data_IF_153326926595
#
_entry.id   IF_153326926595
#
_cell.length_a   1.000
_cell.length_b   1.000
_cell.length_c   1.000
_cell.angle_alpha   90.00
_cell.angle_beta   90.00
_cell.angle_gamma   90.00
#
_symmetry.space_group_name_H-M   'P 1'
#
loop_
_entity.id
_entity.type
_entity.pdbx_description
1 polymer ?
#
# COMPACT_ATOMS: atom_id res chain seq x y z
N UNK A 1 18.50 10.60 -2.70
CA UNK A 1 16.91 10.72 -2.38
C UNK A 1 16.11 11.09 -3.69
N UNK A 2 14.55 10.61 -3.99
CA UNK A 2 13.99 10.85 -5.26
C UNK A 2 12.04 11.04 -4.06
N UNK A 3 12.06 12.51 -4.59
CA UNK A 3 10.46 13.26 -4.04
C UNK A 3 9.46 12.65 -5.41
N UNK A 4 8.07 13.08 -4.77
CA UNK A 4 7.62 13.05 -5.80
C UNK A 4 7.47 14.77 -6.13
N UNK A 5 6.47 14.70 -7.58
CA UNK A 5 6.34 16.08 -8.21
C UNK A 5 4.98 16.14 -8.70
N UNK A 6 4.38 14.90 -8.87
CA UNK A 6 3.12 14.80 -9.84
C UNK A 6 2.19 15.46 -9.38
N UNK A 7 1.74 14.64 -7.63
CA UNK A 7 0.57 14.75 -6.89
C UNK A 7 0.85 16.31 -6.19
N UNK A 8 -0.18 17.07 -6.89
CA UNK A 8 -0.30 18.41 -6.36
C UNK A 8 0.67 19.64 -7.03
N UNK A 9 1.80 18.91 -7.67
CA UNK A 9 3.04 19.08 -8.15
C UNK A 9 3.91 19.83 -7.72
N UNK A 10 5.29 20.21 -7.37
CA UNK A 10 6.18 20.34 -6.41
C UNK A 10 5.98 20.55 -5.30
N UNK A 11 5.23 21.56 -5.17
CA UNK A 11 4.69 22.75 -4.27
C UNK A 11 4.41 21.69 -2.52
N UNK A 12 3.58 20.48 -2.47
CA UNK A 12 3.82 19.52 -1.78
C UNK A 12 4.81 19.39 -0.88
N UNK A 13 6.14 18.97 -1.78
CA UNK A 13 7.31 18.51 -0.91
C UNK A 13 8.40 19.80 -1.58
N UNK A 14 8.43 20.88 -1.88
CA UNK A 14 9.41 21.81 -1.83
C UNK A 14 10.25 22.00 -0.71
N UNK A 15 9.57 22.25 0.69
CA UNK A 15 10.04 22.41 1.67
C UNK A 15 11.36 21.27 2.48
N UNK A 16 10.38 19.87 2.16
CA UNK A 16 11.59 19.07 2.56
C UNK A 16 12.89 18.55 1.02
N UNK A 17 12.42 19.00 0.27
CA UNK A 17 13.10 19.36 -1.00
C UNK A 17 14.55 19.89 -0.61
N UNK A 18 14.39 21.36 -0.37
CA UNK A 18 15.22 22.51 -0.18
C UNK A 18 15.86 22.33 1.38
N UNK A 19 15.15 21.55 2.59
CA UNK A 19 15.65 21.05 3.68
C UNK A 19 16.92 19.99 3.60
N UNK A 20 16.46 18.95 2.81
CA UNK A 20 17.59 17.93 2.06
C UNK A 20 18.53 18.51 1.29
N UNK A 21 18.37 19.30 0.26
CA UNK A 21 19.12 20.01 -0.13
C UNK A 21 20.49 20.51 0.78
N UNK A 22 19.75 21.64 1.69
CA UNK A 22 20.72 21.97 2.40
C UNK A 22 21.68 21.45 3.19
N UNK A 23 20.91 20.11 3.83
CA UNK A 23 21.39 19.06 4.25
C UNK A 23 22.44 18.02 3.66
N UNK A 24 23.30 19.20 2.48
CA UNK A 24 23.92 17.96 1.29
C UNK A 24 23.46 16.61 1.62
N UNK A 25 22.16 16.16 1.08
CA UNK A 25 21.47 15.11 0.74
C UNK A 25 21.49 15.32 -0.89
N UNK A 26 21.82 14.32 -1.79
CA UNK A 26 21.47 14.37 -3.55
C UNK A 26 20.06 13.78 -3.12
N UNK A 27 19.18 14.19 -3.48
CA UNK A 27 17.67 14.52 -3.46
C UNK A 27 17.35 15.34 -4.88
N UNK A 28 16.59 14.45 -5.97
CA UNK A 28 15.87 14.52 -7.05
C UNK A 28 14.38 14.66 -6.93
N UNK A 29 13.53 15.70 -7.95
CA UNK A 29 12.54 15.34 -8.53
C UNK A 29 11.73 14.26 -9.32
N UNK A 30 11.20 13.21 -9.13
CA UNK A 30 10.52 12.33 -9.97
C UNK A 30 9.90 12.76 -10.87
N UNK A 31 10.37 11.75 -12.25
CA UNK A 31 9.41 12.02 -13.31
C UNK A 31 7.90 12.80 -13.54
N UNK A 32 8.15 13.92 -14.10
CA UNK A 32 6.67 14.79 -13.86
C UNK A 32 5.38 14.07 -15.00
N UNK A 33 4.59 12.88 -14.38
CA UNK A 33 3.46 12.74 -15.37
C UNK A 33 3.40 11.10 -14.90
N UNK A 34 3.58 11.01 -13.45
CA UNK A 34 3.23 9.60 -12.67
C UNK A 34 4.05 9.91 -11.09
N UNK A 35 3.09 9.67 -10.42
CA UNK A 35 2.87 10.19 -9.13
C UNK A 35 3.34 8.94 -8.62
N UNK A 36 4.86 8.98 -7.66
CA UNK A 36 5.82 8.51 -7.18
C UNK A 36 5.52 8.17 -5.61
N UNK A 37 4.29 7.14 -5.76
CA UNK A 37 3.87 6.70 -3.92
C UNK A 37 4.11 5.68 -3.08
N UNK A 38 5.37 5.05 -3.59
CA UNK A 38 6.21 4.44 -2.98
C UNK A 38 6.74 4.84 -1.89
N UNK A 39 6.73 4.07 -0.36
CA UNK A 39 7.49 4.59 0.77
C UNK A 39 8.81 3.38 1.00
N UNK A 40 10.04 3.69 0.75
CA UNK A 40 10.64 2.69 0.35
C UNK A 40 12.10 3.54 0.90
N UNK A 41 12.83 3.04 1.88
CA UNK A 41 14.30 3.85 2.34
C UNK A 41 15.18 2.31 2.72
N UNK A 42 16.03 2.17 1.88
CA UNK A 42 17.37 1.52 1.77
C UNK A 42 18.67 1.69 2.14
N UNK A 43 19.23 0.90 3.03
CA UNK A 43 20.17 0.88 3.96
C UNK A 43 21.37 -0.17 3.66
N UNK A 44 22.58 0.61 3.53
CA UNK A 44 23.40 -0.66 3.08
C UNK A 44 23.43 -1.44 2.45
N UNK A 45 22.45 -1.35 1.72
CA UNK A 45 21.97 -2.41 0.29
C UNK A 45 21.80 -3.93 1.23
N UNK A 46 21.48 -3.86 2.52
CA UNK A 46 21.26 -5.18 3.16
C UNK A 46 20.04 -5.16 3.89
N UNK A 47 19.26 -3.67 3.92
CA UNK A 47 18.06 -3.75 4.46
C UNK A 47 17.20 -2.65 3.79
N UNK A 48 16.15 -2.81 3.41
CA UNK A 48 14.98 -2.09 2.71
C UNK A 48 13.50 -1.81 3.80
N UNK A 49 13.31 -0.91 4.24
CA UNK A 49 12.00 -0.38 5.16
C UNK A 49 11.20 -0.45 3.84
N UNK A 50 9.91 -1.13 3.68
CA UNK A 50 8.85 -0.84 3.09
C UNK A 50 7.43 -0.30 3.66
N UNK A 51 6.90 0.70 3.68
CA UNK A 51 5.75 1.29 4.52
C UNK A 51 4.62 1.43 3.37
N UNK A 52 3.57 1.69 4.26
CA UNK A 52 1.98 2.25 4.08
C UNK A 52 2.20 3.88 3.99
N UNK A 53 2.80 4.03 5.07
CA UNK A 53 2.73 6.03 5.81
C UNK A 53 3.74 6.91 5.05
N UNK A 54 3.08 7.49 4.78
CA UNK A 54 3.45 8.70 4.33
C UNK A 54 4.99 9.67 4.95
N UNK A 55 6.26 9.85 4.39
CA UNK A 55 6.92 10.54 5.61
C UNK A 55 6.83 12.06 5.74
N UNK A 56 6.06 12.41 6.10
CA UNK A 56 4.86 13.68 6.76
C UNK A 56 4.49 13.89 8.36
N UNK A 57 4.49 14.90 9.02
CA UNK A 57 4.22 14.89 10.31
C UNK A 57 2.53 14.82 10.58
N UNK A 58 2.11 14.74 9.41
CA UNK A 58 0.54 15.49 9.34
C UNK A 58 -0.11 14.36 9.94
N UNK A 59 0.00 13.34 9.74
CA UNK A 59 -0.71 12.11 10.27
C UNK A 59 -0.28 10.89 11.36
N UNK A 60 1.25 11.04 11.59
CA UNK A 60 1.97 10.37 12.35
C UNK A 60 0.85 9.88 13.85
N UNK A 61 0.35 10.70 14.19
CA UNK A 61 -0.58 10.66 15.70
C UNK A 61 -1.68 10.28 15.90
N UNK A 62 -2.06 10.31 14.29
CA UNK A 62 -3.46 9.40 13.83
C UNK A 62 -3.58 8.49 13.45
N UNK A 63 -2.83 8.48 11.91
CA UNK A 63 -3.03 7.36 11.15
C UNK A 63 -2.47 5.98 11.49
N UNK A 64 -3.29 5.28 11.10
CA UNK A 64 -2.49 3.59 11.24
C UNK A 64 -1.82 3.65 9.85
N UNK A 65 -0.81 3.29 10.15
CA UNK A 65 0.58 2.51 9.53
C UNK A 65 0.90 1.21 9.44
N UNK A 66 2.12 0.83 8.85
CA UNK A 66 2.96 -0.14 8.89
C UNK A 66 3.95 -0.38 7.94
N UNK A 67 4.97 -0.50 8.45
CA UNK A 67 6.33 -0.78 7.98
C UNK A 67 7.30 -1.66 7.99
N UNK A 68 7.39 -2.26 7.03
CA UNK A 68 8.46 -3.78 7.23
C UNK A 68 9.55 -3.93 6.90
N UNK A 69 10.79 -4.05 7.69
CA UNK A 69 12.02 -4.13 7.76
C UNK A 69 12.23 -5.31 6.50
N UNK A 70 12.72 -5.10 5.38
CA UNK A 70 13.01 -6.36 4.53
C UNK A 70 14.27 -6.56 4.34
N UNK A 71 14.95 -7.67 4.82
CA UNK A 71 16.12 -8.56 4.77
C UNK A 71 16.60 -9.45 3.89
N UNK A 72 15.94 -9.54 2.96
CA UNK A 72 15.64 -10.62 1.77
C UNK A 72 16.80 -10.25 0.98
N UNK A 73 18.11 -10.70 0.78
CA UNK A 73 19.17 -10.05 -0.29
C UNK A 73 18.61 -9.89 -1.84
N UNK A 74 17.67 -10.55 -2.46
CA UNK A 74 16.94 -10.52 -3.53
C UNK A 74 16.08 -9.26 -3.61
N UNK A 75 15.01 -9.16 -2.83
CA UNK A 75 14.52 -8.34 -2.82
C UNK A 75 15.15 -6.56 -2.59
N UNK A 76 15.87 -6.88 -1.40
CA UNK A 76 16.85 -5.81 -1.40
C UNK A 76 17.50 -5.30 -2.52
N UNK A 77 18.02 -5.92 -3.55
CA UNK A 77 19.08 -5.59 -4.31
C UNK A 77 17.88 -5.38 -5.52
N UNK A 78 16.76 -5.81 -5.53
CA UNK A 78 15.73 -5.06 -6.68
C UNK A 78 15.27 -3.87 -6.48
N UNK A 79 15.22 -3.69 -5.13
CA UNK A 79 14.44 -2.29 -4.79
C UNK A 79 15.64 -1.14 -5.21
N UNK A 80 16.57 -1.37 -4.50
CA UNK A 80 18.22 -0.72 -5.20
C UNK A 80 18.42 -0.26 -6.21
N UNK A 81 18.34 -1.76 -7.37
CA UNK A 81 18.38 -1.68 -8.68
C UNK A 81 17.21 -0.61 -9.25
N UNK A 82 15.72 -0.44 -8.71
CA UNK A 82 14.94 0.08 -9.51
C UNK A 82 15.45 1.93 -8.53
N UNK A 83 15.36 1.73 -7.40
CA UNK A 83 15.75 3.57 -7.19
C UNK A 83 16.88 4.15 -8.22
N UNK A 84 17.90 3.10 -8.24
CA UNK A 84 18.90 3.90 -9.26
C UNK A 84 18.25 4.32 -10.60
N UNK A 85 17.50 2.60 -11.06
CA UNK A 85 16.88 3.35 -12.25
C UNK A 85 16.02 4.53 -12.57
N UNK A 86 15.52 4.52 -11.76
CA UNK A 86 14.25 5.73 -11.70
C UNK A 86 14.95 6.76 -11.12
N UNK A 87 16.14 7.43 -10.50
CA UNK A 87 17.03 8.16 -10.14
C UNK A 87 17.87 8.96 -11.32
N UNK A 88 18.12 8.01 -12.08
CA UNK A 88 18.59 8.16 -13.66
C UNK A 88 18.18 8.45 -14.95
N UNK A 89 16.49 8.04 -14.53
CA UNK A 89 15.34 8.39 -15.47
C UNK A 89 14.86 10.32 -15.73
N UNK A 90 15.03 9.96 -17.05
CA UNK A 90 14.57 11.46 -17.41
C UNK A 90 13.88 11.99 -16.78
N UNK A 91 13.07 13.47 -16.46
CA UNK A 91 12.52 14.03 -15.77
C UNK A 91 11.07 14.28 -16.15
N UNK A 92 10.66 13.60 -17.36
CA UNK A 92 9.47 13.37 -17.99
C UNK A 92 9.21 12.22 -18.70
N UNK A 93 8.54 11.54 -18.65
CA UNK A 93 7.47 10.31 -19.36
C UNK A 93 7.25 9.24 -17.93
N UNK A 94 7.15 8.00 -18.53
CA UNK A 94 6.54 6.94 -17.62
C UNK A 94 8.12 6.36 -16.78
N UNK A 95 7.94 5.80 -15.42
CA UNK A 95 9.20 5.62 -14.82
C UNK A 95 9.72 4.41 -15.58
N UNK A 96 11.27 3.92 -15.68
CA UNK A 96 11.39 2.79 -15.72
C UNK A 96 11.10 1.34 -15.77
N UNK A 97 11.13 0.24 -16.06
CA UNK A 97 10.77 -0.33 -15.41
C UNK A 97 11.13 -1.13 -14.58
N UNK A 98 10.29 -1.59 -13.46
CA UNK A 98 10.87 -1.46 -12.19
C UNK A 98 11.75 -3.34 -12.08
N UNK A 99 13.51 -3.52 -11.15
CA UNK A 99 13.47 -4.50 -10.92
C UNK A 99 12.66 -5.76 -10.66
N UNK A 100 12.28 -6.94 -11.33
CA UNK A 100 10.93 -7.73 -10.29
C UNK A 100 11.97 -8.38 -9.26
N UNK A 101 11.25 -9.24 -8.93
CA UNK A 101 11.83 -10.00 -7.41
C UNK A 101 10.71 -10.87 -7.05
N UNK A 102 10.73 -12.09 -6.42
CA UNK A 102 9.72 -12.90 -6.40
C UNK A 102 8.64 -12.28 -5.29
N UNK A 103 9.11 -11.14 -4.29
CA UNK A 103 8.43 -11.42 -3.26
C UNK A 103 7.72 -9.44 -3.37
N UNK A 104 8.39 -8.95 -4.69
CA UNK A 104 8.04 -7.69 -4.85
C UNK A 104 6.99 -7.49 -5.63
N UNK A 105 5.38 -6.41 -5.56
CA UNK A 105 4.56 -6.26 -6.69
C UNK A 105 4.60 -4.43 -6.68
N UNK A 106 5.04 -4.68 -7.97
CA UNK A 106 5.45 -3.03 -8.66
C UNK A 106 4.13 -2.42 -9.16
N UNK A 107 3.46 -1.40 -9.24
CA UNK A 107 2.82 -0.33 -10.10
C UNK A 107 3.58 0.12 -11.15
N UNK A 108 3.06 0.20 -12.10
CA UNK A 108 2.03 0.32 -12.72
C UNK A 108 1.24 -1.30 -13.45
N UNK A 109 1.64 -2.46 -12.62
CA UNK A 109 1.31 -3.97 -13.17
C UNK A 109 0.83 -4.79 -12.06
N UNK A 110 0.60 -3.94 -10.37
CA UNK A 110 0.25 -4.66 -9.51
C UNK A 110 -0.88 -4.89 -9.65
N UNK A 111 -2.17 -4.71 -10.44
CA UNK A 111 -3.39 -5.12 -10.21
C UNK A 111 -3.58 -6.56 -10.04
N UNK A 112 -2.91 -7.40 -11.32
CA UNK A 112 -2.82 -8.60 -11.86
C UNK A 112 -2.43 -9.62 -9.84
N UNK A 113 -1.62 -9.46 -9.45
CA UNK A 113 -1.27 -9.78 -8.59
C UNK A 113 -2.33 -9.82 -7.01
N UNK A 114 -2.92 -8.54 -7.33
CA UNK A 114 -4.02 -8.12 -5.99
C UNK A 114 -4.94 -9.06 -6.52
N UNK A 115 -5.14 -9.23 -7.73
CA UNK A 115 -6.48 -9.91 -7.88
C UNK A 115 -6.44 -11.50 -7.72
N UNK A 116 -5.27 -11.74 -7.97
CA UNK A 116 -4.48 -13.62 -8.06
C UNK A 116 -4.61 -13.86 -6.45
N UNK A 117 -4.32 -13.23 -5.56
CA UNK A 117 -3.95 -13.24 -4.17
C UNK A 117 -5.64 -13.62 -3.68
N UNK A 118 -6.31 -12.01 -4.07
CA UNK A 118 -7.92 -12.39 -3.34
C UNK A 118 -8.64 -13.39 -4.31
N UNK A 119 -8.39 -13.91 -5.58
CA UNK A 119 -9.14 -15.38 -5.92
C UNK A 119 -8.56 -16.49 -5.49
N UNK A 120 -7.26 -16.15 -4.89
CA UNK A 120 -6.81 -17.90 -4.28
C UNK A 120 -7.36 -17.94 -2.82
N UNK A 121 -7.95 -16.81 -2.07
CA UNK A 121 -8.42 -16.96 -1.13
C UNK A 121 -9.60 -17.99 -0.93
N UNK A 122 -9.58 -19.26 0.15
CA UNK A 122 -10.33 -20.51 0.81
C UNK A 122 -10.81 -19.99 1.58
N UNK A 123 -10.57 -19.36 2.63
CA UNK A 123 -11.26 -19.02 3.91
C UNK A 123 -11.64 -18.13 4.61
N UNK A 124 -10.30 -17.15 4.12
CA UNK A 124 -10.75 -15.56 4.88
C UNK A 124 -10.13 -14.48 3.73
N UNK A 125 -10.46 -13.29 3.60
CA UNK A 125 -9.90 -12.08 2.93
C UNK A 125 -10.22 -10.89 4.06
N UNK A 126 -8.87 -10.84 4.59
CA UNK A 126 -8.91 -9.50 5.76
C UNK A 126 -8.05 -8.48 4.84
N UNK A 127 -8.91 -6.99 5.02
CA UNK A 127 -8.58 -5.93 4.06
C UNK A 127 -8.19 -4.42 5.32
N UNK A 128 -7.26 -4.19 4.96
CA UNK A 128 -7.11 -2.65 5.39
C UNK A 128 -6.82 -1.64 4.51
N UNK A 129 -7.20 -0.84 4.49
CA UNK A 129 -7.09 0.10 3.30
C UNK A 129 -7.64 1.32 3.20
N UNK A 130 -6.86 2.37 2.88
CA UNK A 130 -7.56 3.64 2.88
C UNK A 130 -8.31 4.06 1.88
N UNK A 131 -8.13 3.49 0.52
CA UNK A 131 -9.07 3.54 -0.53
C UNK A 131 -9.55 2.75 -1.06
N UNK A 132 -10.82 2.66 -1.31
CA UNK A 132 -11.61 1.24 -2.02
C UNK A 132 -12.21 2.01 -3.27
N UNK A 133 -11.84 1.84 -4.34
CA UNK A 133 -12.24 2.33 -5.52
C UNK A 133 -12.01 0.93 -6.64
N UNK A 134 -11.00 0.19 -7.05
CA UNK A 134 -10.83 -0.56 -8.33
C UNK A 134 -11.71 -1.65 -8.28
N UNK A 135 -12.45 -1.36 -9.20
CA UNK A 135 -13.66 -2.38 -10.14
C UNK A 135 -13.29 -3.54 -10.38
N UNK A 136 -12.22 -3.87 -10.66
CA UNK A 136 -11.71 -5.32 -10.29
C UNK A 136 -11.62 -5.81 -9.14
N UNK A 137 -10.87 -5.16 -8.57
CA UNK A 137 -10.79 -5.26 -6.67
C UNK A 137 -11.68 -5.64 -6.09
N UNK A 138 -12.65 -4.91 -6.40
CA UNK A 138 -14.20 -5.07 -5.98
C UNK A 138 -15.06 -6.34 -6.62
N UNK A 139 -15.01 -6.36 -7.42
CA UNK A 139 -15.70 -7.67 -8.38
C UNK A 139 -14.58 -8.93 -7.69
N UNK A 140 -13.77 -8.99 -7.52
CA UNK A 140 -12.51 -10.27 -6.71
C UNK A 140 -13.53 -10.28 -5.15
N UNK A 141 -13.46 -9.24 -4.14
CA UNK A 141 -13.79 -9.39 -3.42
C UNK A 141 -15.24 -9.84 -2.87
N UNK A 142 -15.98 -9.20 -3.92
CA UNK A 142 -17.71 -9.79 -4.04
C UNK A 142 -18.12 -11.42 -4.61
N UNK A 143 -16.44 -11.97 -5.06
CA UNK A 143 -16.53 -13.33 -5.88
C UNK A 143 -16.27 -14.12 -4.77
N UNK A 144 -15.10 -13.66 -4.05
CA UNK A 144 -14.69 -14.32 -2.59
C UNK A 144 -15.66 -14.59 -1.86
N UNK A 145 -16.30 -13.29 -1.44
CA UNK A 145 -17.50 -13.31 -0.46
C UNK A 145 -19.38 -13.76 -1.00
N UNK A 146 -18.86 -14.60 -2.19
CA UNK A 146 -19.85 -15.39 -2.28
C UNK A 146 -20.20 -16.55 -2.23
N UNK A 147 -18.08 -16.92 -2.60
CA UNK A 147 -17.52 -18.12 -2.32
C UNK A 147 -17.61 -18.51 -1.09
N UNK A 148 -18.06 -18.33 -0.47
CA UNK A 148 -18.15 -18.05 1.20
C UNK A 148 -16.84 -18.26 2.36
N UNK A 149 -16.14 -17.62 1.53
CA UNK A 149 -14.67 -16.60 2.14
C UNK A 149 -15.45 -15.71 2.76
N UNK A 150 -14.57 -15.65 4.39
CA UNK A 150 -14.62 -14.95 5.05
C UNK A 150 -14.32 -13.45 5.05
N UNK A 151 -15.12 -12.42 4.62
CA UNK A 151 -14.44 -11.42 3.86
C UNK A 151 -15.08 -9.97 4.93
N UNK A 152 -13.88 -9.63 5.33
CA UNK A 152 -13.48 -8.25 6.66
C UNK A 152 -12.89 -7.40 6.24
N UNK A 153 -13.21 -6.15 6.11
CA UNK A 153 -12.89 -5.08 5.27
C UNK A 153 -13.25 -3.64 6.75
N UNK A 154 -12.04 -3.03 6.94
CA UNK A 154 -11.39 -2.03 7.96
C UNK A 154 -10.94 -0.79 6.97
N UNK A 155 -11.56 0.40 7.17
CA UNK A 155 -11.33 1.80 6.70
C UNK A 155 -12.12 2.88 7.40
N UNK A 156 -11.64 3.99 7.24
CA UNK A 156 -12.15 5.19 8.14
C UNK A 156 -13.51 5.59 6.91
N UNK A 157 -14.17 5.78 6.93
CA UNK A 157 -14.88 6.43 6.79
C UNK A 157 -15.13 7.76 5.47
N UNK A 158 -15.51 7.49 4.16
CA UNK A 158 -15.49 9.11 3.19
C UNK A 158 -16.65 8.78 2.46
N UNK A 159 -16.63 9.66 1.93
CA UNK A 159 -18.15 9.77 0.78
C UNK A 159 -17.84 9.45 -0.44
N UNK A 160 -16.43 9.51 -0.55
CA UNK A 160 -15.88 8.84 -2.22
C UNK A 160 -15.85 7.72 -2.40
N UNK A 161 -16.26 6.37 -1.56
CA UNK A 161 -16.03 5.08 -1.14
C UNK A 161 -17.17 4.42 -1.03
N UNK A 162 -18.29 5.33 -0.69
CA UNK A 162 -19.25 4.78 -0.08
C UNK A 162 -20.51 3.78 -1.18
N UNK A 163 -20.28 3.83 -2.10
CA UNK A 163 -20.84 2.99 -3.05
C UNK A 163 -20.40 1.55 -3.55
N UNK A 164 -18.61 1.91 -3.32
CA UNK A 164 -17.94 0.48 -2.93
C UNK A 164 -18.23 -0.25 -1.72
N UNK A 165 -18.48 0.56 -0.39
CA UNK A 165 -18.40 -0.39 0.61
C UNK A 165 -20.15 -1.03 0.57
N UNK A 166 -21.08 -0.20 -0.07
CA UNK A 166 -22.63 -0.46 -0.22
C UNK A 166 -22.28 -1.95 -1.40
N UNK A 167 -21.52 -2.01 -1.85
CA UNK A 167 -21.48 -3.08 -2.79
C UNK A 167 -20.64 -4.28 -2.68
N UNK A 168 -19.56 -4.36 -1.44
CA UNK A 168 -18.66 -5.50 -1.01
C UNK A 168 -19.66 -6.10 -0.06
N UNK A 169 -20.63 -4.43 0.91
CA UNK A 169 -21.66 -5.42 1.98
C UNK A 169 -22.58 -5.87 1.75
N UNK A 170 -23.38 -5.96 0.47
CA UNK A 170 -24.30 -6.07 -0.65
C UNK A 170 -23.85 -7.71 -0.56
N UNK A 171 -22.78 -7.77 -0.96
CA UNK A 171 -22.01 -9.16 -1.48
C UNK A 171 -21.65 -10.34 -0.34
N UNK A 172 -21.94 -9.73 0.89
CA UNK A 172 -21.44 -10.62 2.08
C UNK A 172 -20.36 -10.17 2.89
N UNK A 173 -19.38 -8.98 2.33
CA UNK A 173 -18.19 -8.45 3.15
C UNK A 173 -18.99 -7.92 4.44
N UNK A 174 -18.10 -8.32 4.90
CA UNK A 174 -18.74 -7.69 6.84
C UNK A 174 -17.72 -6.30 6.59
N UNK A 175 -18.16 -5.04 6.48
CA UNK A 175 -17.35 -3.63 6.87
C UNK A 175 -17.10 -3.06 7.86
N UNK A 176 -16.24 -2.14 8.41
CA UNK A 176 -16.19 -1.87 10.02
C UNK A 176 -15.66 -0.47 9.42
N UNK A 177 -16.05 0.52 9.93
CA UNK A 177 -15.60 1.90 9.56
C UNK A 177 -15.44 2.89 10.75
N UNK A 178 -14.30 3.33 10.48
CA UNK A 178 -14.03 4.41 11.66
C UNK A 178 -14.84 5.60 11.35
N UNK A 179 -14.79 6.46 12.18
CA UNK A 179 -15.71 8.03 11.39
C UNK A 179 -14.18 8.88 11.38
N UNK A 180 -14.29 9.78 10.49
CA UNK A 180 -13.79 10.76 9.89
C UNK A 180 -13.82 11.85 10.53
N UNK A 181 -13.15 11.52 12.17
CA UNK A 181 -13.33 12.94 12.79
C UNK A 181 -12.35 13.85 12.50
N UNK A 182 -11.43 13.94 11.73
CA UNK A 182 -10.62 14.54 12.30
C UNK A 182 -8.83 14.47 13.07
N UNK A 183 -9.75 13.84 13.92
CA UNK A 183 -8.83 13.90 15.05
C UNK A 183 -8.74 12.14 15.97
N UNK A 184 -9.68 11.42 15.21
CA UNK A 184 -9.44 9.71 15.57
C UNK A 184 -8.69 9.22 14.50
N UNK A 185 -8.74 7.74 15.07
CA UNK A 185 -7.51 6.65 14.21
C UNK A 185 -8.06 6.84 12.85
N UNK A 186 -7.10 7.26 12.14
CA UNK A 186 -7.00 6.91 10.68
C UNK A 186 -6.74 6.17 9.72
N UNK A 187 -7.46 5.12 9.20
CA UNK A 187 -7.00 4.04 8.57
C UNK A 187 -6.36 4.15 7.30
N UNK A 188 -4.83 4.19 7.39
CA UNK A 188 -4.00 4.55 5.54
C UNK A 188 -2.83 3.52 5.48
N UNK A 189 -3.45 2.43 6.44
CA UNK A 189 -2.43 1.00 5.88
C UNK A 189 -3.64 0.64 4.51
N UNK A 190 -3.03 -0.10 3.75
CA UNK A 190 -2.57 -0.73 2.55
C UNK A 190 -2.32 -2.44 2.86
N UNK A 191 -3.30 -2.97 3.09
CA UNK A 191 -2.60 -4.43 3.43
C UNK A 191 -3.91 -5.50 2.88
N UNK A 192 -3.50 -6.64 2.47
CA UNK A 192 -4.91 -7.71 2.22
C UNK A 192 -4.25 -8.93 2.61
N UNK A 193 -4.65 -9.80 3.72
CA UNK A 193 -4.34 -11.05 3.99
C UNK A 193 -5.36 -11.73 3.83
N UNK A 194 -4.87 -13.07 3.36
CA UNK A 194 -5.53 -14.19 2.98
C UNK A 194 -5.34 -15.39 3.48
N UNK A 195 -6.70 -15.86 4.29
CA UNK A 195 -6.38 -17.12 4.61
C UNK A 195 -5.07 -17.21 5.92
N UNK A 196 -5.00 -15.93 6.61
CA UNK A 196 -3.87 -15.63 7.55
C UNK A 196 -2.84 -16.46 7.54
N UNK A 197 -2.07 -16.56 6.54
CA UNK A 197 -0.95 -17.03 5.77
C UNK A 197 -0.14 -16.31 4.77
N UNK A 198 -1.38 -15.85 3.99
CA UNK A 198 -0.59 -14.51 3.01
C UNK A 198 -1.06 -13.12 2.68
N UNK A 199 -0.16 -12.74 2.79
CA UNK A 199 0.13 -10.85 2.92
C UNK A 199 0.34 -10.17 1.80
N UNK A 200 -0.18 -9.12 1.27
CA UNK A 200 0.25 -8.13 0.41
C UNK A 200 0.13 -7.17 1.49
N UNK A 201 1.56 -6.24 1.70
CA UNK A 201 1.27 -4.79 2.24
C UNK A 201 2.15 -3.85 2.19
N UNK A 202 1.77 -2.70 1.70
CA UNK A 202 2.76 -1.64 0.93
C UNK A 202 2.22 -0.30 0.46
N UNK A 203 2.29 0.20 -0.42
CA UNK A 203 1.71 1.53 -0.33
C UNK A 203 0.86 1.86 -1.34
N UNK A 204 0.34 0.47 -2.12
CA UNK A 204 -0.63 0.54 -3.56
C UNK A 204 -1.98 0.68 -2.73
N UNK A 205 -3.04 1.92 -2.62
CA UNK A 205 -4.40 2.12 -2.60
C UNK A 205 -5.27 1.08 -3.68
N UNK A 206 -6.05 0.54 -3.04
CA UNK A 206 -7.08 0.01 -3.68
C UNK A 206 -8.03 0.50 -5.29
N UNK A 207 -6.85 1.65 -5.79
CA UNK A 207 -7.34 2.43 -6.77
C UNK A 207 -6.67 1.89 -7.97
N UNK A 208 -7.71 2.70 -9.03
CA UNK A 208 -6.89 1.93 -10.81
C UNK A 208 -5.64 2.87 -10.60
N UNK A 209 -5.58 3.94 -10.09
CA UNK A 209 -4.01 4.81 -10.28
C UNK A 209 -3.10 4.03 -9.67
N UNK A 210 -3.67 3.61 -8.27
CA UNK A 210 -2.13 3.08 -7.35
C UNK A 210 -1.60 1.96 -8.45
N UNK A 211 -2.75 1.25 -8.85
CA UNK A 211 -2.45 -0.21 -9.39
C UNK A 211 -2.01 -0.19 -10.82
N UNK A 212 -2.29 0.58 -11.49
CA UNK A 212 -2.28 0.62 -12.58
C UNK A 212 -1.69 1.97 -13.46
N UNK A 213 -1.15 2.77 -12.32
CA UNK A 213 -0.46 4.68 -12.93
C UNK A 213 0.73 4.76 -12.36
N UNK A 214 0.65 4.52 -11.36
CA UNK A 214 1.50 5.44 -10.04
C UNK A 214 2.83 4.35 -10.33
N UNK A 215 4.36 4.97 -9.44
CA UNK A 215 5.16 4.11 -9.19
C UNK A 215 5.10 3.95 -7.40
N UNK A 216 4.61 2.16 -7.39
CA UNK A 216 4.47 1.80 -6.07
C UNK A 216 5.07 0.98 -5.72
N UNK A 217 4.98 0.23 -4.30
CA UNK A 217 5.88 -0.98 -4.59
C UNK A 217 4.80 -1.93 -2.51
N UNK A 218 4.34 -2.97 -3.13
CA UNK A 218 4.19 -4.00 -2.17
C UNK A 218 5.17 -5.26 -1.76
N UNK A 219 5.20 -5.66 -0.86
CA UNK A 219 5.76 -6.89 -0.52
C UNK A 219 4.76 -7.92 -0.28
N UNK A 220 4.28 -8.89 -1.05
CA UNK A 220 3.73 -10.06 -1.00
C UNK A 220 4.37 -11.06 0.15
N UNK A 221 4.42 -11.44 1.22
CA UNK A 221 4.88 -12.01 2.19
C UNK A 221 4.18 -13.59 2.87
N UNK A 222 4.60 -14.27 3.44
CA UNK A 222 3.81 -15.54 4.16
C UNK A 222 4.41 -15.81 5.11
N UNK A 223 3.17 -16.93 5.80
CA UNK A 223 3.65 -17.13 7.36
C UNK A 223 4.94 -18.51 7.35
N UNK A 224 6.10 -18.85 5.92
CA UNK A 224 6.66 -19.41 5.75
C UNK A 224 8.19 -18.58 5.92
N UNK A 225 8.33 -17.71 5.20
CA UNK A 225 8.83 -16.81 5.44
C UNK A 225 8.64 -15.30 5.93
N UNK A 226 8.19 -15.37 6.63
CA UNK A 226 7.51 -14.19 7.57
C UNK A 226 6.65 -14.20 8.98
N UNK A 227 6.83 -15.23 9.60
CA UNK A 227 5.97 -15.37 10.76
C UNK A 227 5.11 -14.70 11.19
N UNK A 228 6.33 -13.66 11.79
CA UNK A 228 6.38 -13.05 13.09
C UNK A 228 5.49 -11.04 11.86
N UNK A 229 5.33 -11.35 10.86
CA UNK A 229 4.86 -10.12 9.88
C UNK A 229 3.59 -10.06 10.22
N UNK A 230 3.48 -11.44 9.56
CA UNK A 230 2.13 -12.33 9.38
C UNK A 230 0.94 -12.21 10.73
N UNK A 231 1.58 -12.66 11.51
CA UNK A 231 1.15 -12.40 12.73
C UNK A 231 0.88 -11.10 13.77
N UNK A 232 1.86 -10.38 13.41
CA UNK A 232 1.80 -8.94 13.82
C UNK A 232 0.47 -8.27 13.20
N UNK A 233 0.51 -8.41 11.24
CA UNK A 233 -0.94 -7.85 11.07
C UNK A 233 -2.06 -8.61 11.28
N UNK A 234 -2.63 -9.89 11.10
CA UNK A 234 -3.40 -10.51 11.64
C UNK A 234 -3.97 -9.87 13.19
N UNK A 235 -3.07 -9.72 14.11
CA UNK A 235 -3.56 -9.07 15.79
C UNK A 235 -4.15 -7.54 15.76
N UNK A 236 -3.46 -7.11 14.52
CA UNK A 236 -3.85 -5.41 14.19
C UNK A 236 -4.83 -5.42 14.02
N UNK A 237 -5.04 -6.37 12.81
CA UNK A 237 -6.47 -6.37 11.82
C UNK A 237 -7.80 -6.78 12.98
N UNK A 238 -7.46 -7.17 13.58
CA UNK A 238 -8.43 -7.89 14.68
C UNK A 238 -8.57 -7.03 15.57
N UNK A 239 -8.25 -5.98 15.94
CA UNK A 239 -7.80 -5.48 17.29
C UNK A 239 -8.82 -3.86 16.71
N UNK A 240 -8.59 -3.80 15.38
CA UNK A 240 -8.86 -2.62 14.70
C UNK A 240 -10.64 -2.55 14.11
N UNK A 241 -10.22 -4.25 13.64
CA UNK A 241 -11.40 -4.55 13.04
C UNK A 241 -12.64 -4.55 14.47
N UNK A 242 -12.49 -5.12 15.43
CA UNK A 242 -12.83 -5.19 16.76
C UNK A 242 -13.44 -3.49 17.35
N UNK A 243 -12.74 -2.75 17.15
CA UNK A 243 -12.90 -0.94 17.56
C UNK A 243 -13.76 -0.37 16.67
N UNK A 244 -13.60 -0.43 15.30
CA UNK A 244 -14.14 0.01 14.35
C UNK A 244 -15.80 -0.59 14.69
N UNK A 245 -16.82 0.39 14.54
CA UNK A 245 -18.13 0.45 14.24
C UNK A 245 -18.47 -0.81 13.16
N UNK A 246 -19.66 -1.58 13.13
CA UNK A 246 -19.75 -2.09 12.68
C UNK A 246 -20.96 -2.07 11.85
N UNK A 247 -21.78 -2.80 10.90
CA UNK A 247 -22.71 -1.87 10.03
C UNK A 247 -23.88 -1.89 10.96
#
# INVERSE_FOLDING_TARGET
>A
MILDAAFHGHKTNAEAFQELSDAAVDVKWAPNGVIYHQKTITVDDTTAAVGTGNLTPQYYSTSRDAWVLDTNPTDVAAIAATFDTDYTAPPSGRPPEATPAPNLIWSPTARASFLQHIDQAVQSVDVTSEELKDRAVLSALDKAARRGVNCRIVLTENPAWANAVAEVSAAGCSVHQFPDTGTGLYIHEKIILTDNTKLIIGSQNLTTTSLLENRELSLALDTETAPDVVAAVESTFDADYAAAPGP
#
